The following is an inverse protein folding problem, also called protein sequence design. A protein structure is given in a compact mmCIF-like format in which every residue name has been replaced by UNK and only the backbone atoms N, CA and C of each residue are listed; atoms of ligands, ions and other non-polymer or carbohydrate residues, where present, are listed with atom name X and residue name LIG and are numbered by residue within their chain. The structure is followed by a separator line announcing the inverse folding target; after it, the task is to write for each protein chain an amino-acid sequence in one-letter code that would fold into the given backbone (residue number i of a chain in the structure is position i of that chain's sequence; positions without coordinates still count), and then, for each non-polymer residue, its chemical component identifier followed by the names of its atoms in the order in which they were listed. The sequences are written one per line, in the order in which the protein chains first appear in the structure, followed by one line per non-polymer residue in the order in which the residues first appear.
data_IF_972138667210
#
_entry.id   IF_972138667210
#
_cell.length_a   1.000
_cell.length_b   1.000
_cell.length_c   1.000
_cell.angle_alpha   90.00
_cell.angle_beta   90.00
_cell.angle_gamma   90.00
#
_symmetry.space_group_name_H-M   'P 1'
#
loop_
_entity.id
_entity.type
_entity.pdbx_description
1 polymer ?
#
# COMPACT_ATOMS: atom_id res chain seq x y z
N UNK A 1 -15.12 -14.39 -41.50
CA UNK A 1 -14.12 -15.30 -40.75
C UNK A 1 -12.91 -15.02 -40.61
N UNK A 2 -12.10 -14.50 -41.57
CA UNK A 2 -10.56 -14.38 -41.76
C UNK A 2 -10.14 -13.07 -40.75
N UNK A 3 -11.45 -11.95 -40.86
CA UNK A 3 -11.14 -10.79 -40.52
C UNK A 3 -11.52 -10.80 -38.68
N UNK A 4 -12.20 -12.19 -38.19
CA UNK A 4 -12.79 -12.00 -36.96
C UNK A 4 -11.76 -12.96 -36.32
N UNK A 5 -11.03 -13.90 -36.97
CA UNK A 5 -9.65 -15.01 -36.59
C UNK A 5 -8.44 -13.55 -36.26
N UNK A 6 -8.41 -13.01 -37.32
CA UNK A 6 -7.15 -11.80 -36.90
C UNK A 6 -7.57 -11.22 -35.76
N UNK A 7 -8.91 -10.54 -35.31
CA UNK A 7 -9.46 -9.37 -34.33
C UNK A 7 -9.36 -9.64 -33.37
N UNK A 8 -9.31 -11.41 -32.55
CA UNK A 8 -9.70 -12.00 -31.93
C UNK A 8 -8.27 -12.37 -31.31
N UNK A 9 -7.48 -12.36 -32.55
CA UNK A 9 -5.84 -13.13 -32.60
C UNK A 9 -5.01 -12.05 -31.90
N UNK A 10 -5.48 -10.39 -32.48
CA UNK A 10 -4.67 -9.26 -31.68
C UNK A 10 -5.43 -9.20 -30.33
N UNK A 11 -6.56 -8.96 -30.56
CA UNK A 11 -7.06 -8.87 -29.01
C UNK A 11 -6.38 -9.63 -27.75
N UNK A 12 -6.28 -10.89 -28.24
CA UNK A 12 -5.44 -11.62 -27.08
C UNK A 12 -4.04 -11.90 -27.59
N UNK A 13 -3.48 -11.40 -27.93
CA UNK A 13 -1.93 -11.00 -28.28
C UNK A 13 -1.59 -9.77 -27.27
N UNK A 14 -2.61 -8.43 -27.36
CA UNK A 14 -2.47 -7.41 -26.66
C UNK A 14 -2.70 -7.87 -25.24
N UNK A 15 -3.58 -8.07 -25.04
CA UNK A 15 -4.03 -8.55 -23.39
C UNK A 15 -3.13 -9.23 -22.58
N UNK A 16 -2.11 -10.25 -23.40
CA UNK A 16 -1.54 -11.34 -23.18
C UNK A 16 0.26 -10.02 -22.96
N UNK A 17 0.10 -9.49 -23.73
CA UNK A 17 1.64 -8.45 -23.44
C UNK A 17 1.14 -7.60 -22.56
N UNK A 18 0.04 -7.04 -22.11
CA UNK A 18 -0.73 -6.03 -20.98
C UNK A 18 -0.27 -6.75 -20.00
N UNK A 19 -0.85 -8.15 -19.54
CA UNK A 19 -1.11 -8.97 -18.75
C UNK A 19 0.73 -9.27 -18.30
N UNK A 20 1.41 -9.57 -18.93
CA UNK A 20 2.64 -9.80 -19.23
C UNK A 20 3.48 -8.50 -18.15
N UNK A 21 3.82 -7.35 -18.94
CA UNK A 21 3.91 -5.78 -18.44
C UNK A 21 3.32 -5.21 -17.48
N UNK A 22 2.07 -5.30 -17.18
CA UNK A 22 1.56 -5.20 -16.20
C UNK A 22 0.86 -5.35 -14.56
N UNK A 23 1.42 -7.05 -14.88
CA UNK A 23 0.71 -7.85 -13.84
C UNK A 23 1.81 -8.67 -13.41
N UNK A 24 2.43 -9.63 -14.54
CA UNK A 24 3.55 -10.51 -13.99
C UNK A 24 4.97 -9.98 -13.71
N UNK A 25 5.52 -8.77 -14.48
CA UNK A 25 6.88 -8.36 -14.41
C UNK A 25 6.98 -7.45 -12.85
N UNK A 26 5.64 -6.71 -12.48
CA UNK A 26 5.77 -5.86 -11.22
C UNK A 26 5.68 -6.81 -10.53
N UNK A 27 4.77 -8.00 -10.36
CA UNK A 27 4.44 -9.30 -9.27
C UNK A 27 5.70 -10.01 -9.31
N UNK A 28 6.46 -10.37 -10.46
CA UNK A 28 7.90 -10.80 -10.27
C UNK A 28 8.82 -9.74 -8.89
N UNK A 29 8.94 -8.41 -9.25
CA UNK A 29 9.58 -8.07 -8.76
C UNK A 29 9.40 -7.76 -7.13
N UNK A 30 7.97 -8.01 -6.72
CA UNK A 30 7.54 -7.28 -5.58
C UNK A 30 7.44 -8.96 -4.62
N UNK A 31 7.79 -10.10 -5.46
CA UNK A 31 7.03 -11.14 -4.61
C UNK A 31 7.97 -11.86 -3.65
N UNK A 32 9.30 -11.64 -3.95
CA UNK A 32 10.65 -12.06 -2.69
C UNK A 32 10.86 -10.75 -1.67
N UNK A 33 10.28 -9.61 -1.76
CA UNK A 33 10.59 -8.69 -0.70
C UNK A 33 10.28 -9.53 0.70
N UNK A 34 11.02 -9.48 1.49
CA UNK A 34 11.12 -9.62 3.20
C UNK A 34 10.84 -8.80 3.75
N UNK A 35 10.09 -9.23 4.72
CA UNK A 35 9.61 -8.21 6.63
C UNK A 35 11.11 -7.35 6.56
N UNK A 36 11.15 -6.50 7.60
CA UNK A 36 12.41 -5.59 7.69
C UNK A 36 12.49 -6.43 9.37
N UNK A 37 13.38 -6.32 9.68
CA UNK A 37 13.66 -7.25 10.71
C UNK A 37 13.37 -6.52 11.84
N UNK A 38 12.46 -7.32 12.71
CA UNK A 38 11.77 -7.13 13.69
C UNK A 38 10.08 -7.20 13.28
N UNK A 39 9.38 -6.81 12.22
CA UNK A 39 8.46 -6.61 11.95
C UNK A 39 7.18 -8.53 11.88
N UNK A 40 6.59 -8.14 12.69
CA UNK A 40 5.87 -9.49 12.88
C UNK A 40 4.61 -9.62 12.31
N UNK A 41 4.08 -10.61 11.96
CA UNK A 41 2.51 -10.75 11.57
C UNK A 41 1.73 -10.35 12.59
N UNK A 42 0.50 -9.58 12.26
CA UNK A 42 -0.62 -8.95 12.80
C UNK A 42 -0.98 -9.80 14.20
N UNK A 43 -1.01 -9.08 15.10
CA UNK A 43 -2.05 -9.97 16.52
C UNK A 43 -3.69 -9.51 16.70
N UNK A 44 -4.58 -9.82 16.72
CA UNK A 44 -5.66 -10.07 16.57
C UNK A 44 -6.39 -8.08 16.91
N UNK A 45 -5.20 -7.52 17.88
CA UNK A 45 -5.84 -6.27 18.40
C UNK A 45 -5.26 -5.71 17.01
N UNK A 46 -4.19 -5.69 16.50
CA UNK A 46 -3.83 -4.58 15.36
C UNK A 46 -4.35 -5.43 14.02
N UNK A 47 -5.11 -6.42 13.88
CA UNK A 47 -5.90 -6.30 12.78
C UNK A 47 -7.48 -5.43 13.67
N UNK A 48 -8.07 -5.82 14.43
CA UNK A 48 -9.40 -4.63 14.64
C UNK A 48 -8.69 -3.41 13.88
N UNK A 49 -7.81 -2.75 15.34
CA UNK A 49 -7.20 -1.82 14.34
C UNK A 49 -7.02 -1.22 12.88
N UNK A 50 -6.89 -2.39 12.14
CA UNK A 50 -6.56 -2.33 10.84
C UNK A 50 -8.04 -2.16 10.09
N UNK A 51 -9.12 -3.27 10.73
CA UNK A 51 -10.30 -3.14 10.41
C UNK A 51 -10.98 -1.75 10.96
N UNK A 52 -11.08 -1.33 12.04
CA UNK A 52 -11.59 0.14 12.09
C UNK A 52 -10.76 1.70 11.32
N UNK A 53 -9.53 1.24 11.04
CA UNK A 53 -9.00 2.29 9.80
C UNK A 53 -9.70 2.29 8.70
N UNK A 54 -10.15 1.00 8.29
CA UNK A 54 -10.80 0.95 6.40
C UNK A 54 -12.36 1.34 7.12
N UNK A 55 -12.99 1.26 7.65
CA UNK A 55 -14.28 0.87 8.19
C UNK A 55 -14.93 2.35 8.54
N UNK A 56 -13.84 3.80 9.03
CA UNK A 56 -13.42 5.14 9.42
C UNK A 56 -13.32 5.52 7.80
N UNK A 57 -12.83 4.77 7.15
CA UNK A 57 -12.27 5.48 5.73
C UNK A 57 -11.43 6.40 5.61
N UNK A 58 -10.16 6.14 7.15
CA UNK A 58 -9.04 7.20 7.50
C UNK A 58 -8.23 6.62 6.11
N UNK A 59 -8.09 5.43 5.71
CA UNK A 59 -7.05 5.39 4.70
C UNK A 59 -7.37 6.40 3.12
N UNK A 60 -8.75 6.62 2.69
CA UNK A 60 -8.40 7.54 1.82
C UNK A 60 -7.94 8.95 1.98
N UNK A 61 -7.55 9.51 3.05
CA UNK A 61 -6.45 10.62 3.25
C UNK A 61 -5.02 10.10 3.51
N UNK A 62 -4.99 8.94 4.49
CA UNK A 62 -3.82 8.35 4.70
C UNK A 62 -3.61 6.60 4.24
N UNK A 63 -3.70 6.59 3.14
CA UNK A 63 -3.71 5.37 2.07
C UNK A 63 -2.08 5.02 2.20
N UNK A 64 -1.73 3.95 2.04
CA UNK A 64 -0.61 2.95 2.57
C UNK A 64 0.50 2.78 1.55
N UNK A 65 0.50 4.18 0.64
CA UNK A 65 1.18 4.09 -0.48
C UNK A 65 2.10 4.35 -0.05
N UNK A 66 3.52 3.61 -0.23
CA UNK A 66 4.88 4.41 0.12
C UNK A 66 5.35 5.33 -0.93
N UNK A 67 5.88 6.69 -0.24
CA UNK A 67 6.24 7.63 -1.11
C UNK A 67 7.69 7.50 -0.80
N UNK A 68 8.75 8.27 -2.07
CA UNK A 68 9.95 8.64 -1.88
C UNK A 68 9.84 10.04 -0.85
N UNK A 69 11.05 9.89 -0.17
CA UNK A 69 11.37 10.68 0.74
C UNK A 69 11.61 12.00 0.46
N UNK A 70 12.02 12.29 -0.77
CA UNK A 70 11.35 13.92 -1.21
C UNK A 70 9.99 14.19 -1.16
N UNK A 71 9.24 13.86 -1.17
CA UNK A 71 7.64 13.51 -1.24
C UNK A 71 6.99 13.68 -0.03
N UNK A 72 8.18 12.80 1.44
CA UNK A 72 7.26 12.44 2.19
C UNK A 72 8.06 13.03 3.12
N UNK A 73 8.54 14.82 3.55
CA UNK A 73 9.32 14.61 4.63
C UNK A 73 9.05 14.42 5.70
N UNK A 74 8.53 13.55 6.32
CA UNK A 74 8.70 12.72 7.47
C UNK A 74 9.52 12.47 8.47
N UNK A 75 11.25 12.45 8.09
CA UNK A 75 12.57 12.31 8.43
C UNK A 75 13.10 13.37 8.86
N UNK A 76 12.32 14.63 7.90
CA UNK A 76 12.83 16.27 8.40
C UNK A 76 12.28 16.69 9.56
N UNK A 77 10.84 16.38 9.38
CA UNK A 77 10.01 16.49 10.98
C UNK A 77 10.24 15.89 12.03
N UNK A 78 11.34 14.90 12.15
CA UNK A 78 11.86 14.01 13.13
C UNK A 78 10.73 12.72 13.34
N UNK A 79 9.79 12.42 12.45
CA UNK A 79 8.69 11.57 12.78
C UNK A 79 9.35 10.07 12.24
N UNK A 80 10.69 10.02 11.95
CA UNK A 80 10.91 8.91 11.88
C UNK A 80 11.35 8.33 10.39
N UNK A 81 11.71 6.88 9.94
CA UNK A 81 11.60 6.96 8.49
C UNK A 81 10.49 6.81 8.23
N UNK A 82 9.94 7.66 6.55
CA UNK A 82 8.80 6.55 5.80
C UNK A 82 8.66 5.16 5.36
N UNK A 83 7.47 4.92 5.83
CA UNK A 83 6.69 3.54 5.51
C UNK A 83 7.51 3.50 3.64
N UNK A 84 8.00 2.00 3.69
CA UNK A 84 8.96 1.30 2.59
C UNK A 84 7.83 0.04 1.72
N UNK A 85 7.66 -0.63 1.31
CA UNK A 85 6.99 -1.47 0.44
C UNK A 85 6.69 -2.89 1.60
N UNK A 86 7.94 -3.18 2.28
CA UNK A 86 8.28 -3.85 3.15
C UNK A 86 7.82 -3.72 4.24
N UNK A 87 7.13 -2.77 4.50
CA UNK A 87 6.46 -2.57 6.12
C UNK A 87 5.12 -3.08 5.82
N UNK A 88 4.57 -3.37 4.44
CA UNK A 88 3.34 -4.32 4.22
C UNK A 88 3.28 -5.52 4.06
N UNK A 89 4.06 -6.65 4.08
CA UNK A 89 3.89 -7.90 3.37
C UNK A 89 3.43 -8.32 4.37
N UNK A 90 2.39 -8.10 5.18
CA UNK A 90 1.71 -8.77 6.06
C UNK A 90 0.33 -8.51 5.73
N UNK A 91 -0.27 -7.45 4.87
CA UNK A 91 -1.04 -6.65 4.61
C UNK A 91 -1.87 -7.54 3.49
N UNK A 92 -3.16 -8.01 3.60
CA UNK A 92 -3.83 -8.76 2.91
C UNK A 92 -5.63 -7.86 2.49
N UNK A 93 -6.14 -7.36 1.71
CA UNK A 93 -5.19 -6.56 0.82
C UNK A 93 -4.71 -5.83 0.81
N UNK A 94 -3.44 -5.48 0.37
CA UNK A 94 -2.59 -4.08 -0.07
C UNK A 94 -3.52 -3.01 0.34
N UNK A 95 -3.97 -1.93 0.97
CA UNK A 95 -4.24 -0.60 1.41
C UNK A 95 -3.94 0.52 0.68
N UNK A 96 -3.39 0.48 -1.06
CA UNK A 96 -2.63 0.90 -1.21
C UNK A 96 -3.48 2.38 -2.26
N UNK A 97 -3.29 3.37 -2.32
CA UNK A 97 -4.23 4.24 -2.93
C UNK A 97 -3.39 5.24 -3.52
N UNK A 98 -3.91 5.97 -4.68
CA UNK A 98 -3.55 6.99 -5.39
C UNK A 98 -2.95 8.79 -5.32
N UNK A 99 -4.02 8.45 -4.06
CA UNK A 99 -3.95 9.74 -3.58
C UNK A 99 -3.43 9.21 -1.47
N UNK A 100 -2.94 10.62 -0.91
CA UNK A 100 -2.13 10.13 0.30
C UNK A 100 -1.66 11.91 0.58
N UNK A 101 -3.22 12.29 1.04
CA UNK A 101 -3.60 13.70 1.20
C UNK A 101 -3.23 14.09 2.86
N UNK A 102 -3.33 12.72 3.49
CA UNK A 102 -2.55 13.02 4.68
C UNK A 102 -1.23 12.34 5.09
N UNK A 103 -0.65 12.79 6.17
CA UNK A 103 1.08 12.26 6.38
C UNK A 103 0.79 10.78 6.46
N UNK A 104 1.99 10.33 6.25
CA UNK A 104 2.37 8.87 6.59
C UNK A 104 1.86 8.71 8.16
N UNK A 105 1.37 7.88 8.25
CA UNK A 105 1.13 7.14 9.87
C UNK A 105 1.95 6.36 10.42
N UNK A 106 3.36 6.10 9.71
CA UNK A 106 4.33 5.31 10.53
C UNK A 106 4.50 5.91 11.91
N UNK A 107 4.72 5.43 13.07
CA UNK A 107 5.07 6.05 13.95
C UNK A 107 4.05 6.60 14.72
N UNK A 108 2.93 6.84 14.03
CA UNK A 108 1.47 7.33 14.39
C UNK A 108 1.79 7.07 16.22
N UNK A 109 1.13 5.80 16.46
CA UNK A 109 0.77 6.16 18.05
C UNK A 109 1.81 6.61 18.99
N UNK A 110 3.34 6.75 18.41
CA UNK A 110 4.73 7.30 19.11
C UNK A 110 4.02 8.96 19.08
N UNK A 111 4.12 9.19 17.91
CA UNK A 111 3.92 11.16 17.67
C UNK A 111 2.34 11.40 18.11
N UNK A 112 1.93 10.77 18.32
CA UNK A 112 0.19 11.09 18.33
C UNK A 112 -0.30 10.05 19.32
N UNK A 113 0.17 9.73 20.78
CA UNK A 113 -0.71 8.85 21.35
C UNK A 113 -1.78 8.88 22.35
N UNK A 114 -2.37 10.49 22.06
CA UNK A 114 -3.66 10.54 22.51
C UNK A 114 -4.70 10.27 21.70
N UNK A 115 -5.62 8.95 23.09
CA UNK A 115 -7.30 8.35 22.12
C UNK A 115 -7.34 9.88 22.06
N UNK A 116 -8.37 10.48 22.90
CA UNK A 116 -8.74 11.69 22.56
C UNK A 116 -9.16 12.25 20.88
N UNK A 117 -7.58 12.70 20.81
CA UNK A 117 -7.08 13.23 19.63
C UNK A 117 -7.62 12.29 18.33
N UNK A 118 -7.43 11.07 18.58
CA UNK A 118 -7.88 9.96 17.55
C UNK A 118 -9.17 10.17 16.94
N UNK A 119 -10.16 10.75 18.44
CA UNK A 119 -11.38 10.16 18.25
C UNK A 119 -12.13 11.19 17.76
N UNK A 120 -11.21 13.19 18.39
CA UNK A 120 -11.43 13.80 17.22
C UNK A 120 -11.22 14.82 16.32
N UNK A 121 -10.97 13.76 15.29
CA UNK A 121 -9.55 13.93 14.04
C UNK A 121 -11.03 12.81 13.03
#
# INVERSE_FOLDING_TARGET
MQSEVKLATGALVSLAVATAALVVLPYLQVRDIQPPEGLKPYTSAELRGRDSYVANGCVYCHSQQPRDKNFAPDAERGWGRATVPADYVYDTPHLLGSMRTGPDLMNIGVRQPSQDWHLGH
#
